data_IF_371965733273
#
_entry.id   IF_371965733273
#
_cell.length_a   1.000
_cell.length_b   1.000
_cell.length_c   1.000
_cell.angle_alpha   90.00
_cell.angle_beta   90.00
_cell.angle_gamma   90.00
#
_symmetry.space_group_name_H-M   'P 1'
#
loop_
_entity.id
_entity.type
_entity.pdbx_description
1 polymer ?
#
# COMPACT_ATOMS: atom_id res chain seq x y z
N UNK A 1 -68.93 27.59 -34.97
CA UNK A 1 -67.68 27.69 -34.94
C UNK A 1 -67.37 27.15 -33.15
N UNK A 2 -66.80 25.73 -32.93
CA UNK A 2 -66.57 25.07 -31.68
C UNK A 2 -65.11 25.00 -31.78
N UNK A 3 -64.25 25.35 -30.82
CA UNK A 3 -62.64 25.33 -30.47
C UNK A 3 -62.66 24.29 -29.58
N UNK A 4 -62.18 23.09 -30.05
CA UNK A 4 -61.63 21.77 -29.58
C UNK A 4 -60.26 21.94 -28.89
N UNK A 5 -60.01 21.95 -27.69
CA UNK A 5 -58.97 21.60 -26.92
C UNK A 5 -58.12 20.36 -27.26
N UNK A 6 -57.33 20.26 -27.26
CA UNK A 6 -56.33 19.06 -27.49
C UNK A 6 -55.31 19.02 -26.95
N UNK A 7 -55.56 18.17 -25.44
CA UNK A 7 -54.40 17.93 -24.62
C UNK A 7 -53.49 17.05 -25.21
N UNK A 8 -52.52 16.70 -25.01
CA UNK A 8 -51.12 15.45 -25.53
C UNK A 8 -51.48 14.95 -24.34
N UNK A 9 -51.41 13.60 -24.17
CA UNK A 9 -51.25 12.62 -23.00
C UNK A 9 -49.52 12.17 -23.20
N UNK A 10 -48.77 12.33 -22.32
CA UNK A 10 -47.66 12.43 -22.13
C UNK A 10 -47.04 10.48 -21.72
N UNK A 11 -46.80 9.99 -22.38
CA UNK A 11 -46.60 8.45 -22.35
C UNK A 11 -45.44 8.09 -21.24
N UNK A 12 -45.76 7.45 -20.98
CA UNK A 12 -44.73 6.95 -19.99
C UNK A 12 -43.93 6.10 -20.20
N UNK A 13 -42.42 6.37 -20.66
CA UNK A 13 -41.46 5.19 -21.29
C UNK A 13 -40.46 4.82 -20.09
N UNK A 14 -40.74 4.09 -19.95
CA UNK A 14 -40.19 3.09 -18.74
C UNK A 14 -38.60 2.52 -19.44
N UNK A 15 -38.03 3.34 -19.44
CA UNK A 15 -36.46 2.83 -19.61
C UNK A 15 -35.78 2.15 -18.49
N UNK A 16 -35.72 0.39 -18.69
CA UNK A 16 -34.68 -0.32 -17.67
C UNK A 16 -33.39 0.08 -18.44
N UNK A 17 -33.13 0.67 -17.10
CA UNK A 17 -31.07 0.14 -17.54
C UNK A 17 -30.95 -0.48 -16.43
N UNK A 18 -29.52 -1.47 -16.61
CA UNK A 18 -29.17 -2.43 -16.07
C UNK A 18 -28.61 -1.88 -14.71
N UNK A 19 -28.12 -2.77 -13.88
CA UNK A 19 -27.96 -2.67 -12.13
C UNK A 19 -26.21 -2.62 -12.42
N UNK A 20 -25.99 -1.32 -11.70
CA UNK A 20 -24.75 -0.87 -11.87
C UNK A 20 -24.03 -1.36 -10.16
N UNK A 21 -23.67 -2.32 -10.14
CA UNK A 21 -22.45 -2.20 -8.84
C UNK A 21 -21.60 -1.26 -8.16
N UNK A 22 -21.96 -0.30 -7.89
CA UNK A 22 -21.35 0.60 -7.17
C UNK A 22 -19.98 -0.09 -6.90
N UNK A 23 -18.98 0.64 -7.47
CA UNK A 23 -17.54 0.48 -7.37
C UNK A 23 -16.99 1.95 -6.29
N UNK A 24 -17.17 1.76 -5.28
CA UNK A 24 -16.69 2.59 -4.56
C UNK A 24 -15.17 3.54 -4.70
N UNK A 25 -14.98 4.77 -4.90
CA UNK A 25 -13.64 5.15 -5.77
C UNK A 25 -13.77 6.21 -4.32
N UNK A 26 -12.33 5.87 -3.96
CA UNK A 26 -12.14 6.47 -2.41
C UNK A 26 -11.73 8.19 -2.62
N UNK A 27 -11.55 8.35 -3.44
CA UNK A 27 -10.92 10.18 -3.97
C UNK A 27 -11.60 11.21 -4.00
N UNK A 28 -13.10 10.75 -3.60
CA UNK A 28 -14.15 12.09 -4.02
C UNK A 28 -14.28 12.83 -2.71
N UNK A 29 -13.22 12.15 -1.38
CA UNK A 29 -13.59 12.98 0.05
C UNK A 29 -12.23 14.11 -0.10
N UNK A 30 -11.72 13.71 -0.20
CA UNK A 30 -10.24 14.60 -0.19
C UNK A 30 -9.07 15.33 -1.03
N UNK A 31 -9.52 15.78 -1.48
CA UNK A 31 -8.43 17.64 -1.92
C UNK A 31 -7.93 18.17 -0.83
N UNK A 32 -7.01 17.41 0.03
CA UNK A 32 -6.33 17.93 0.73
C UNK A 32 -5.47 19.15 0.80
N UNK A 33 -4.79 19.30 -0.50
CA UNK A 33 -3.75 20.57 -0.62
C UNK A 33 -4.79 21.86 -0.75
N UNK A 34 -6.57 21.60 -1.10
CA UNK A 34 -7.00 22.97 -1.24
C UNK A 34 -6.93 23.75 0.05
N UNK A 35 -7.05 23.77 1.56
CA UNK A 35 -7.17 24.11 2.59
C UNK A 35 -5.72 24.06 3.44
N UNK A 36 -4.24 23.71 2.94
CA UNK A 36 -2.90 23.56 3.84
C UNK A 36 -1.74 23.96 3.19
N UNK A 37 -1.94 24.09 2.12
CA UNK A 37 -0.72 24.66 1.29
C UNK A 37 0.26 25.78 1.68
N UNK A 38 -0.31 26.97 2.53
CA UNK A 38 1.11 27.74 2.69
C UNK A 38 1.32 27.53 4.11
N UNK A 39 1.00 26.92 4.94
CA UNK A 39 1.93 27.24 6.44
C UNK A 39 2.69 26.43 6.91
N UNK A 40 3.70 25.54 6.00
CA UNK A 40 4.92 24.96 6.21
C UNK A 40 6.35 25.78 5.93
N UNK A 41 5.79 27.19 5.97
CA UNK A 41 6.65 28.27 6.46
C UNK A 41 6.40 29.38 7.51
N UNK A 42 6.76 29.02 8.59
CA UNK A 42 7.08 30.02 9.67
C UNK A 42 6.96 28.80 11.01
N UNK A 43 7.78 28.24 11.47
CA UNK A 43 7.92 28.31 12.91
C UNK A 43 8.93 28.30 13.97
N UNK A 44 8.87 29.39 14.48
CA UNK A 44 9.72 30.05 15.78
C UNK A 44 10.27 28.98 16.77
N UNK A 45 11.78 28.94 16.92
CA UNK A 45 11.71 28.34 18.36
C UNK A 45 11.01 28.49 19.69
N UNK A 46 10.06 28.37 20.58
CA UNK A 46 10.03 28.22 21.85
C UNK A 46 10.64 26.88 22.68
N UNK A 47 12.07 27.43 23.33
CA UNK A 47 12.53 26.45 24.30
C UNK A 47 11.49 26.51 25.45
N UNK A 48 11.11 24.86 25.46
CA UNK A 48 10.70 24.82 27.44
C UNK A 48 10.85 23.17 27.32
N UNK A 49 11.63 22.67 28.30
CA UNK A 49 12.03 21.87 29.07
C UNK A 49 11.42 20.95 29.16
N UNK A 50 12.51 19.33 29.33
CA UNK A 50 11.87 18.15 29.24
C UNK A 50 10.97 17.86 30.32
N UNK A 51 10.14 16.99 30.17
CA UNK A 51 9.33 16.80 31.39
C UNK A 51 9.58 14.86 31.87
N UNK A 52 9.57 14.73 32.80
CA UNK A 52 10.69 13.45 33.29
C UNK A 52 10.21 12.26 32.74
N UNK A 53 11.06 10.89 32.62
CA UNK A 53 11.27 10.24 31.67
C UNK A 53 10.41 9.02 32.93
N UNK A 54 9.19 7.87 32.45
CA UNK A 54 8.21 7.78 32.57
C UNK A 54 8.45 6.28 31.88
N UNK A 55 9.12 4.96 32.07
CA UNK A 55 9.53 4.28 31.62
C UNK A 55 8.15 2.91 31.47
N UNK A 56 8.19 2.85 30.20
CA UNK A 56 6.92 2.46 29.99
C UNK A 56 6.95 1.01 30.53
N UNK A 57 5.58 0.49 31.19
CA UNK A 57 5.36 -0.81 31.24
C UNK A 57 5.93 -2.45 30.40
N UNK A 58 6.43 -3.13 31.15
CA UNK A 58 7.03 -4.60 29.96
C UNK A 58 5.60 -4.79 29.45
N UNK A 59 5.68 -4.98 28.04
CA UNK A 59 4.18 -4.87 27.20
C UNK A 59 4.73 -6.74 27.26
N UNK A 60 4.05 -7.36 28.33
CA UNK A 60 4.12 -8.89 28.21
C UNK A 60 2.48 -9.35 27.60
N UNK A 61 2.43 -8.46 25.95
CA UNK A 61 1.60 -9.21 24.78
C UNK A 61 2.17 -10.33 24.72
N UNK A 62 1.05 -11.37 24.66
CA UNK A 62 1.38 -13.04 23.97
C UNK A 62 1.88 -12.79 22.44
N UNK A 63 3.30 -12.54 22.07
CA UNK A 63 3.51 -12.60 20.59
C UNK A 63 3.08 -13.17 19.19
N UNK A 64 1.94 -12.59 19.22
CA UNK A 64 1.87 -13.05 17.96
C UNK A 64 2.60 -12.56 16.29
N UNK A 65 3.75 -13.76 16.91
CA UNK A 65 5.00 -13.31 16.02
C UNK A 65 4.83 -12.88 14.68
N UNK A 66 5.87 -11.63 14.42
CA UNK A 66 5.87 -10.87 13.34
C UNK A 66 5.49 -12.19 11.82
N UNK A 67 4.92 -11.71 11.72
CA UNK A 67 4.31 -12.63 10.07
C UNK A 67 4.35 -11.63 9.08
N UNK A 68 4.92 -10.23 8.91
CA UNK A 68 5.58 -9.23 8.03
C UNK A 68 6.86 -9.83 7.85
N UNK A 69 6.40 -9.84 6.30
CA UNK A 69 8.03 -10.46 5.41
C UNK A 69 8.69 -9.72 4.26
N UNK A 70 9.79 -9.87 3.92
CA UNK A 70 10.04 -9.69 2.84
C UNK A 70 10.91 -10.50 1.69
N UNK A 71 10.92 -10.48 0.03
CA UNK A 71 11.73 -11.11 -0.54
C UNK A 71 12.02 -10.03 -1.85
N UNK A 72 12.91 -10.65 -2.01
CA UNK A 72 13.40 -9.69 -3.73
C UNK A 72 12.66 -10.73 -4.79
N UNK A 73 11.93 -10.91 -5.86
CA UNK A 73 11.17 -11.77 -6.85
C UNK A 73 11.74 -11.43 -8.19
N UNK A 74 12.03 -12.54 -8.56
CA UNK A 74 12.04 -12.35 -9.79
C UNK A 74 11.28 -13.18 -10.79
N UNK A 75 11.32 -12.88 -11.98
CA UNK A 75 10.05 -13.56 -13.18
C UNK A 75 9.58 -14.84 -12.58
N UNK A 76 10.33 -15.73 -12.60
CA UNK A 76 9.96 -16.93 -12.30
C UNK A 76 9.72 -17.20 -10.82
N UNK A 77 9.63 -16.71 -9.88
CA UNK A 77 9.30 -16.46 -8.53
C UNK A 77 7.60 -15.95 -8.55
N UNK A 78 7.04 -15.36 -9.25
CA UNK A 78 5.66 -14.57 -9.39
C UNK A 78 4.80 -15.25 -9.72
N UNK A 79 3.45 -14.99 -9.50
CA UNK A 79 3.30 -14.81 -7.68
C UNK A 79 3.85 -15.37 -7.13
N UNK A 80 4.16 -15.13 -5.94
CA UNK A 80 4.56 -16.15 -4.48
C UNK A 80 3.62 -16.88 -4.16
N UNK A 81 3.83 -18.22 -3.80
CA UNK A 81 3.03 -19.52 -4.35
C UNK A 81 2.39 -19.86 -2.64
N UNK A 82 3.77 -19.81 -2.17
CA UNK A 82 4.08 -20.61 -0.78
C UNK A 82 3.66 -19.66 0.78
N UNK A 83 3.45 -18.68 -0.23
CA UNK A 83 2.38 -17.34 1.38
C UNK A 83 0.96 -17.18 1.32
N UNK A 84 0.78 -17.11 2.45
CA UNK A 84 -0.92 -17.08 2.53
C UNK A 84 -1.26 -15.72 1.82
N UNK A 85 -0.90 -14.77 2.11
CA UNK A 85 -0.82 -13.35 1.47
C UNK A 85 0.30 -12.57 0.57
N UNK A 86 0.45 -11.74 -0.13
CA UNK A 86 1.30 -11.41 -1.02
C UNK A 86 1.38 -9.50 -1.41
N UNK A 87 2.18 -9.33 -0.63
CA UNK A 87 2.15 -7.63 -1.32
C UNK A 87 3.20 -7.14 -2.46
N UNK A 88 3.39 -6.31 -3.13
CA UNK A 88 4.14 -5.81 -4.00
C UNK A 88 4.76 -4.42 -4.19
N UNK A 89 6.24 -4.11 -3.87
CA UNK A 89 6.50 -2.68 -4.55
C UNK A 89 6.51 -2.39 -5.77
N UNK A 90 5.50 -1.18 -6.51
CA UNK A 90 5.11 -1.46 -7.33
C UNK A 90 5.74 -0.08 -8.12
N UNK A 91 6.39 0.44 -8.38
CA UNK A 91 7.29 1.56 -9.26
C UNK A 91 6.29 1.80 -11.21
N UNK A 92 5.70 2.82 -11.05
CA UNK A 92 5.34 2.84 -12.83
C UNK A 92 5.84 2.85 -13.46
N UNK A 93 7.28 3.67 -12.93
CA UNK A 93 8.66 3.91 -14.47
C UNK A 93 9.77 2.97 -13.37
N UNK A 94 11.02 3.03 -14.57
CA UNK A 94 12.28 2.74 -13.98
C UNK A 94 12.98 4.19 -13.01
N UNK A 95 13.66 4.08 -11.96
CA UNK A 95 14.94 4.60 -11.75
C UNK A 95 15.22 5.76 -13.44
N UNK A 96 15.78 6.69 -13.31
CA UNK A 96 16.22 8.19 -13.78
C UNK A 96 17.01 8.16 -12.81
N UNK A 97 18.24 9.29 -13.40
CA UNK A 97 19.12 9.89 -12.71
C UNK A 97 18.87 10.70 -11.58
N UNK A 98 17.70 11.25 -12.24
CA UNK A 98 16.68 12.83 -11.37
C UNK A 98 16.17 12.04 -10.38
N UNK A 99 15.70 10.54 -10.35
CA UNK A 99 14.78 10.17 -9.48
C UNK A 99 15.36 8.63 -8.97
N UNK A 100 16.58 8.68 -8.80
CA UNK A 100 17.45 7.87 -8.36
C UNK A 100 17.30 7.48 -6.46
N UNK A 101 17.52 8.92 -6.50
CA UNK A 101 17.75 8.77 -4.57
C UNK A 101 16.35 8.34 -3.76
N UNK A 102 15.38 8.47 -4.27
CA UNK A 102 14.22 8.64 -3.99
C UNK A 102 13.81 6.41 -4.26
N UNK A 103 14.43 6.17 -5.42
CA UNK A 103 14.28 4.84 -5.27
C UNK A 103 15.24 4.18 -4.42
N UNK A 104 16.18 4.35 -3.98
CA UNK A 104 16.98 4.08 -3.10
C UNK A 104 16.59 4.02 -1.45
N UNK A 105 16.57 5.55 -1.50
CA UNK A 105 15.22 5.60 0.14
C UNK A 105 14.55 5.09 0.37
N UNK A 106 13.86 4.52 -0.98
CA UNK A 106 11.98 3.77 -0.46
C UNK A 106 12.39 1.86 -0.24
N UNK A 107 13.86 1.27 -1.09
CA UNK A 107 14.04 0.26 -0.99
C UNK A 107 14.97 -0.02 0.51
N UNK A 108 15.71 0.72 0.87
CA UNK A 108 16.16 0.71 2.15
C UNK A 108 15.44 0.81 3.22
N UNK A 109 14.36 1.97 3.12
CA UNK A 109 13.13 1.55 3.88
C UNK A 109 12.62 0.27 3.84
N UNK A 110 12.28 -0.12 2.65
CA UNK A 110 11.79 -2.00 2.38
C UNK A 110 12.75 -2.32 3.19
N UNK A 111 13.70 -2.50 3.38
CA UNK A 111 14.36 -3.55 3.74
C UNK A 111 15.33 -3.36 4.70
N UNK A 112 14.83 -2.37 5.41
CA UNK A 112 15.08 -1.80 7.04
C UNK A 112 13.84 -2.01 7.69
N UNK A 113 12.81 -2.23 7.65
CA UNK A 113 11.35 -2.40 8.29
C UNK A 113 10.55 -3.55 7.78
N UNK A 114 11.15 -4.27 6.70
CA UNK A 114 10.67 -5.83 6.94
C UNK A 114 11.44 -6.21 7.10
N UNK A 115 11.38 -7.79 7.54
CA UNK A 115 12.21 -8.70 8.23
C UNK A 115 12.28 -9.51 6.75
N UNK A 116 13.55 -10.42 5.91
CA UNK A 116 13.66 -11.35 5.50
C UNK A 116 12.89 -12.37 5.93
N UNK A 117 11.68 -12.88 4.59
CA UNK A 117 11.25 -14.13 5.19
C UNK A 117 11.88 -15.21 5.50
N UNK A 118 13.26 -15.50 5.06
CA UNK A 118 13.99 -16.78 5.54
C UNK A 118 14.66 -16.73 7.18
N UNK A 119 14.48 -15.13 7.52
CA UNK A 119 14.87 -15.16 8.99
C UNK A 119 13.96 -15.24 10.01
N UNK A 120 12.50 -15.54 9.38
CA UNK A 120 11.73 -15.71 10.32
C UNK A 120 11.51 -16.95 11.04
N UNK A 121 10.75 -17.39 12.11
CA UNK A 121 10.68 -18.37 12.77
C UNK A 121 9.30 -19.33 12.56
N UNK A 122 8.71 -18.88 11.83
CA UNK A 122 7.31 -19.03 11.05
C UNK A 122 7.47 -19.80 9.56
N UNK A 123 6.94 -20.47 9.00
CA UNK A 123 6.80 -20.98 8.27
C UNK A 123 5.79 -20.25 6.67
N UNK A 124 6.36 -20.32 5.71
CA UNK A 124 6.34 -19.09 4.75
C UNK A 124 4.81 -19.15 4.55
N UNK A 125 3.66 -20.27 4.55
CA UNK A 125 2.39 -20.38 4.56
C UNK A 125 1.90 -19.30 5.27
N UNK A 126 1.63 -19.22 6.71
CA UNK A 126 2.14 -17.87 7.98
C UNK A 126 2.50 -16.87 7.59
N UNK A 127 3.17 -16.68 6.68
CA UNK A 127 3.55 -15.18 6.74
C UNK A 127 2.67 -14.32 5.34
N UNK A 128 2.61 -12.94 5.19
CA UNK A 128 2.51 -12.26 4.68
C UNK A 128 3.71 -11.27 3.86
N UNK A 129 4.11 -11.51 2.48
CA UNK A 129 5.09 -11.27 2.21
C UNK A 129 4.93 -10.05 1.05
N UNK A 130 6.30 -9.15 1.31
CA UNK A 130 5.65 -7.81 0.24
C UNK A 130 7.44 -8.17 -0.42
N UNK A 131 6.95 -8.21 -1.79
CA UNK A 131 7.70 -8.34 -3.08
C UNK A 131 8.55 -7.33 -3.30
N UNK A 132 9.77 -7.38 -3.71
CA UNK A 132 10.33 -6.45 -4.63
C UNK A 132 10.76 -7.23 -5.59
N UNK A 133 10.47 -6.31 -7.02
CA UNK A 133 10.54 -7.22 -8.36
C UNK A 133 12.04 -6.60 -9.07
N UNK A 134 12.36 -8.04 -9.26
CA UNK A 134 14.17 -7.69 -9.65
C UNK A 134 13.91 -8.33 -11.18
N UNK A 135 14.62 -8.30 -12.19
CA UNK A 135 14.37 -8.13 -14.20
C UNK A 135 14.57 -10.15 -13.79
N UNK A 136 15.76 -10.28 -12.65
CA UNK A 136 16.60 -11.78 -13.07
C UNK A 136 16.30 -12.76 -11.60
N UNK A 137 15.76 -14.09 -11.70
CA UNK A 137 16.00 -14.91 -10.27
C UNK A 137 17.14 -15.00 -9.91
N UNK A 138 18.21 -14.85 -10.39
CA UNK A 138 19.71 -15.02 -10.08
C UNK A 138 19.85 -14.14 -9.26
N UNK A 139 19.51 -12.77 -9.88
CA UNK A 139 19.37 -11.51 -8.70
C UNK A 139 18.71 -11.49 -7.67
N UNK A 140 17.47 -12.05 -7.65
CA UNK A 140 16.72 -12.23 -6.66
C UNK A 140 17.19 -13.07 -5.11
N UNK A 141 17.62 -13.96 -5.99
CA UNK A 141 18.65 -14.71 -4.97
C UNK A 141 19.76 -14.56 -4.15
N UNK A 142 20.11 -13.55 -5.10
CA UNK A 142 21.61 -12.70 -4.25
C UNK A 142 20.85 -11.85 -3.45
N UNK A 143 20.33 -10.69 -3.94
CA UNK A 143 19.67 -10.01 -3.09
C UNK A 143 18.85 -10.31 -1.97
N UNK A 144 18.28 -11.42 -2.27
CA UNK A 144 17.57 -11.92 -0.90
C UNK A 144 18.77 -12.46 0.29
N UNK A 145 19.61 -12.81 -0.20
CA UNK A 145 20.63 -13.01 1.07
C UNK A 145 21.89 -12.14 1.05
N UNK A 146 21.75 -11.19 0.50
CA UNK A 146 22.59 -9.87 0.94
C UNK A 146 21.96 -9.41 2.13
N UNK A 147 22.28 -9.09 3.23
CA UNK A 147 22.13 -8.70 4.56
C UNK A 147 22.37 -6.82 4.76
N UNK A 148 21.37 -6.35 5.44
CA UNK A 148 21.29 -5.07 5.54
C UNK A 148 20.65 -4.30 4.44
N UNK A 149 21.15 -2.72 4.21
CA UNK A 149 20.57 -2.40 2.82
C UNK A 149 21.48 -1.81 2.13
N UNK A 150 22.53 -2.90 2.02
CA UNK A 150 23.44 -3.67 0.74
C UNK A 150 22.74 -3.83 -0.43
N UNK A 151 21.75 -4.51 -0.45
CA UNK A 151 21.17 -5.01 -1.84
C UNK A 151 20.74 -3.51 -2.86
N UNK A 152 19.94 -2.75 -2.19
CA UNK A 152 19.37 -1.57 -2.64
C UNK A 152 20.36 -0.60 -3.42
N UNK A 153 21.21 -0.65 -4.04
CA UNK A 153 21.44 -0.58 -5.32
C UNK A 153 21.56 -0.77 -6.50
N UNK A 154 21.82 -2.85 -6.26
CA UNK A 154 21.49 -3.39 -7.15
C UNK A 154 19.89 -3.73 -7.38
N UNK A 155 18.89 -3.57 -6.65
CA UNK A 155 17.63 -3.99 -6.77
C UNK A 155 17.21 -2.73 -7.22
N UNK A 156 17.45 -1.61 -7.40
CA UNK A 156 16.60 -0.67 -7.53
C UNK A 156 17.44 -0.60 -9.44
N UNK A 157 18.18 -0.70 -9.66
CA UNK A 157 19.28 -1.35 -10.96
C UNK A 157 18.44 -2.15 -11.67
N UNK A 158 18.18 -3.25 -11.38
CA UNK A 158 17.70 -3.91 -11.42
C UNK A 158 16.20 -4.80 -11.28
N UNK A 159 15.74 -3.28 -11.29
CA UNK A 159 13.98 -3.78 -10.68
C UNK A 159 13.18 -3.67 -12.00
N UNK A 160 12.16 -4.62 -11.76
CA UNK A 160 11.67 -5.27 -13.12
C UNK A 160 10.47 -4.65 -13.26
N UNK A 161 10.51 -3.52 -14.02
CA UNK A 161 9.50 -2.27 -14.26
C UNK A 161 8.31 -3.24 -14.85
N UNK A 162 8.40 -4.35 -15.80
CA UNK A 162 7.36 -5.17 -16.34
C UNK A 162 7.03 -5.75 -15.40
N UNK A 163 6.86 -6.47 -14.49
CA UNK A 163 6.33 -6.96 -13.30
C UNK A 163 5.27 -6.01 -12.56
N UNK A 164 6.03 -4.88 -12.30
CA UNK A 164 5.23 -3.84 -11.14
C UNK A 164 4.29 -2.33 -12.10
N UNK A 165 4.41 -2.69 -13.46
CA UNK A 165 3.43 -2.58 -14.42
C UNK A 165 2.14 -3.65 -14.85
N UNK A 166 2.50 -4.69 -14.39
CA UNK A 166 1.51 -5.57 -14.35
C UNK A 166 0.44 -5.12 -12.98
N UNK A 167 1.26 -5.25 -12.01
CA UNK A 167 0.64 -5.31 -10.61
C UNK A 167 -0.38 -4.50 -10.45
N UNK A 168 -0.04 -3.33 -11.18
CA UNK A 168 -0.33 -1.69 -11.51
C UNK A 168 -2.08 -2.18 -12.26
N UNK A 169 -1.70 -2.45 -13.22
CA UNK A 169 -2.75 -2.84 -14.14
C UNK A 169 -3.98 -4.11 -13.53
N UNK A 170 -3.44 -5.17 -12.62
CA UNK A 170 -4.39 -5.92 -12.07
C UNK A 170 -4.67 -5.13 -11.01
N UNK A 171 -4.29 -3.95 -10.37
CA UNK A 171 -5.07 -3.71 -9.34
C UNK A 171 -5.80 -2.54 -9.87
N UNK A 172 -5.87 -1.95 -10.99
CA UNK A 172 -6.78 -1.45 -11.89
C UNK A 172 -8.11 -1.72 -11.96
N UNK A 173 -8.12 -3.36 -12.81
CA UNK A 173 -8.88 -4.53 -13.06
C UNK A 173 -9.68 -4.66 -11.92
N UNK A 174 -8.99 -4.11 -10.28
CA UNK A 174 -9.84 -4.26 -9.12
C UNK A 174 -10.59 -3.20 -9.02
N UNK A 175 -10.35 -2.32 -9.43
CA UNK A 175 -11.29 -0.91 -9.08
C UNK A 175 -10.48 0.05 -8.50
N UNK A 176 -8.96 -0.42 -8.24
CA UNK A 176 -7.62 0.63 -7.70
C UNK A 176 -7.87 1.40 -8.74
N UNK A 177 -7.65 3.09 -8.47
CA UNK A 177 -7.13 3.87 -9.33
C UNK A 177 -5.74 4.86 -8.79
N UNK A 178 -4.99 3.86 -9.36
CA UNK A 178 -3.24 4.82 -9.27
C UNK A 178 -2.87 5.93 -10.33
N UNK A 179 -3.94 6.05 -11.24
CA UNK A 179 -3.72 7.11 -12.12
C UNK A 179 -2.45 7.53 -12.02
N UNK A 180 -1.80 8.48 -12.49
CA UNK A 180 -0.62 9.33 -13.19
C UNK A 180 0.17 9.01 -12.27
N UNK A 181 -0.05 9.22 -10.92
CA UNK A 181 0.77 9.32 -9.66
C UNK A 181 2.01 8.92 -10.02
N UNK A 182 3.22 9.06 -9.29
CA UNK A 182 4.50 9.04 -8.87
C UNK A 182 4.78 7.68 -8.63
N UNK A 183 4.08 7.00 -7.44
CA UNK A 183 4.70 5.92 -6.77
C UNK A 183 6.02 5.98 -5.93
N UNK A 184 6.47 4.95 -5.98
CA UNK A 184 5.82 3.00 -5.57
C UNK A 184 4.26 3.66 -5.15
N UNK A 185 3.71 1.98 -4.97
CA UNK A 185 2.55 1.97 -4.89
C UNK A 185 3.09 0.42 -3.73
N UNK A 186 1.90 0.07 -2.58
CA UNK A 186 2.11 -1.01 -2.02
C UNK A 186 0.78 -1.47 -2.59
N UNK A 187 0.58 -3.26 -3.56
CA UNK A 187 -0.38 -3.14 -3.49
C UNK A 187 -0.31 -4.70 -2.99
N UNK A 188 -1.46 -5.62 -2.63
CA UNK A 188 -1.67 -6.75 -2.04
C UNK A 188 -2.84 -7.31 -1.82
N UNK A 189 -2.52 -8.50 -2.25
CA UNK A 189 -3.89 -9.71 -2.44
C UNK A 189 -3.76 -10.62 -1.48
N UNK A 190 -4.90 -11.00 -1.09
CA UNK A 190 -5.37 -12.00 0.04
C UNK A 190 -6.42 -13.15 -0.28
N UNK A 191 -6.73 -14.04 -0.41
CA UNK A 191 -5.21 -15.22 -0.47
C UNK A 191 -4.85 -15.03 -1.83
N UNK A 192 -3.29 -14.97 -1.56
CA UNK A 192 -2.55 -14.58 -3.08
C UNK A 192 -2.23 -15.26 -4.05
N UNK A 193 -2.71 -16.54 -3.80
CA UNK A 193 -3.50 -17.08 -5.15
C UNK A 193 -4.62 -16.87 -6.13
N UNK A 194 -5.52 -15.70 -5.27
CA UNK A 194 -6.46 -14.42 -6.01
C UNK A 194 -6.07 -13.58 -7.40
N UNK A 195 -4.76 -13.22 -6.80
CA UNK A 195 -4.19 -12.67 -7.78
C UNK A 195 -4.37 -12.94 -9.22
N UNK A 196 -5.02 -11.73 -10.17
CA UNK A 196 -5.50 -11.21 -11.13
C UNK A 196 -6.61 -12.25 -11.72
N UNK A 197 -7.27 -12.88 -10.87
CA UNK A 197 -8.45 -13.05 -10.79
C UNK A 197 -9.91 -12.14 -10.65
N UNK A 198 -10.76 -12.63 -11.62
CA UNK A 198 -11.63 -11.82 -11.78
C UNK A 198 -12.14 -11.25 -10.11
N UNK A 199 -13.09 -10.33 -9.55
CA UNK A 199 -13.42 -10.02 -8.09
C UNK A 199 -12.63 -9.90 -7.12
N UNK A 200 -11.20 -10.31 -7.11
CA UNK A 200 -9.99 -9.97 -6.54
C UNK A 200 -9.68 -8.73 -5.48
N UNK A 201 -10.11 -8.67 -4.69
CA UNK A 201 -10.03 -7.39 -4.00
C UNK A 201 -8.34 -7.09 -3.60
N UNK A 202 -7.85 -5.89 -3.90
CA UNK A 202 -6.58 -5.18 -3.78
C UNK A 202 -6.10 -4.37 -2.87
N UNK A 203 -5.65 -4.46 -1.80
CA UNK A 203 -5.31 -3.01 -1.01
C UNK A 203 -4.10 -2.47 -1.91
N UNK A 204 -4.47 -1.77 -1.45
CA UNK A 204 -3.47 0.05 -2.47
C UNK A 204 -3.18 0.71 -1.07
N UNK A 205 -1.80 1.02 -0.89
CA UNK A 205 -0.97 2.41 -0.17
C UNK A 205 -0.31 3.07 -1.58
N UNK A 206 -0.35 4.17 -1.69
CA UNK A 206 0.18 4.86 -2.47
C UNK A 206 1.12 5.94 -2.03
N UNK A 207 2.53 5.48 -2.00
CA UNK A 207 3.74 6.23 -1.43
C UNK A 207 4.25 7.71 -2.37
N UNK A 208 3.63 7.99 -3.17
CA UNK A 208 3.88 9.34 -3.93
C UNK A 208 4.50 10.20 -3.28
N UNK A 209 3.68 10.96 -1.87
CA UNK A 209 4.20 12.28 -0.94
C UNK A 209 5.23 11.39 -0.41
N UNK A 210 5.99 10.32 0.10
CA UNK A 210 6.95 9.47 0.38
C UNK A 210 8.49 10.52 0.42
N UNK A 211 8.81 11.45 0.72
CA UNK A 211 9.86 12.24 0.19
C UNK A 211 10.96 12.22 0.95
N UNK A 212 11.13 11.67 2.05
CA UNK A 212 12.29 11.61 3.31
C UNK A 212 12.46 10.16 3.68
N UNK A 213 13.49 9.79 4.20
CA UNK A 213 13.81 8.62 4.50
C UNK A 213 13.20 8.06 5.62
N UNK A 214 12.55 9.65 6.55
CA UNK A 214 11.63 9.37 7.55
C UNK A 214 10.21 8.79 7.44
N UNK A 215 9.96 9.34 6.36
CA UNK A 215 8.64 8.73 5.78
C UNK A 215 8.82 7.41 5.40
N UNK A 216 9.66 6.99 4.38
CA UNK A 216 9.37 5.89 3.75
C UNK A 216 9.46 4.82 4.93
N UNK A 217 10.48 5.08 5.91
CA UNK A 217 11.00 3.88 7.03
C UNK A 217 9.29 4.25 7.86
N UNK A 218 8.78 5.11 7.60
CA UNK A 218 7.20 5.20 8.71
C UNK A 218 6.30 4.80 8.00
N UNK A 219 6.28 4.66 6.70
CA UNK A 219 5.24 4.09 5.93
C UNK A 219 5.66 2.68 5.95
N UNK A 220 6.79 2.04 5.62
CA UNK A 220 7.18 0.41 5.85
C UNK A 220 6.58 -0.03 7.20
N UNK A 221 7.41 0.85 8.27
CA UNK A 221 6.83 -0.11 9.68
C UNK A 221 5.64 0.00 9.46
N UNK A 222 4.86 1.21 8.98
CA UNK A 222 2.78 0.97 9.47
C UNK A 222 2.31 -0.23 8.56
N UNK A 223 3.08 -0.23 7.25
CA UNK A 223 2.43 -1.37 6.26
C UNK A 223 3.09 -2.80 7.10
N UNK A 224 3.73 -3.00 7.72
CA UNK A 224 4.41 -4.26 8.33
C UNK A 224 3.55 -4.58 9.33
N UNK A 225 3.21 -3.17 10.68
CA UNK A 225 2.40 -3.49 12.01
C UNK A 225 1.34 -3.75 11.44
N UNK A 226 0.62 -3.14 10.86
CA UNK A 226 -1.16 -2.95 10.62
C UNK A 226 -2.08 -3.62 9.12
N UNK A 227 -1.23 -4.25 8.92
CA UNK A 227 -1.43 -4.92 7.44
C UNK A 227 -0.75 -6.32 7.67
N UNK A 228 0.82 -6.25 7.42
CA UNK A 228 1.13 -7.54 7.60
C UNK A 228 1.24 -8.42 8.79
N UNK A 229 1.65 -7.52 9.56
CA UNK A 229 1.24 -8.35 11.11
C UNK A 229 -0.10 -8.13 11.82
N UNK A 230 -1.56 -8.21 10.82
CA UNK A 230 -2.32 -8.29 11.29
C UNK A 230 -3.38 -10.06 10.37
N UNK A 231 -2.90 -10.83 10.86
CA UNK A 231 -3.26 -12.29 10.30
C UNK A 231 -4.85 -12.45 9.69
N UNK A 232 -5.65 -12.08 11.29
CA UNK A 232 -7.05 -11.56 11.01
C UNK A 232 -7.80 -10.86 9.75
N UNK A 233 -6.63 -10.12 9.25
CA UNK A 233 -6.94 -9.00 8.03
C UNK A 233 -6.86 -10.28 6.92
N UNK A 234 -6.16 -10.97 6.43
CA UNK A 234 -5.65 -12.10 4.90
C UNK A 234 -5.61 -13.18 5.34
N UNK A 235 -5.41 -13.86 6.56
CA UNK A 235 -4.99 -15.47 6.33
C UNK A 235 -6.44 -16.10 6.10
N UNK A 236 -7.64 -15.78 5.86
CA UNK A 236 -8.75 -16.17 5.51
C UNK A 236 -9.56 -15.19 4.00
N UNK A 237 -8.33 -14.98 3.23
CA UNK A 237 -8.92 -13.47 2.63
C UNK A 237 -8.91 -12.34 3.45
N UNK A 238 -9.09 -11.07 2.36
CA UNK A 238 -9.37 -9.94 2.93
C UNK A 238 -10.85 -9.89 4.04
N UNK A 239 -10.51 -9.30 5.07
CA UNK A 239 -11.83 -8.63 6.32
C UNK A 239 -12.01 -7.66 5.59
N UNK A 240 -12.91 -7.19 4.63
CA UNK A 240 -13.25 -5.84 4.30
C UNK A 240 -14.04 -4.56 5.43
N UNK A 241 -14.34 -5.70 7.02
CA UNK A 241 -14.91 -4.44 7.74
C UNK A 241 -13.59 -3.77 8.54
N UNK A 242 -12.40 -5.05 9.03
CA UNK A 242 -11.41 -4.48 9.51
C UNK A 242 -10.22 -3.75 9.46
N UNK A 243 -10.48 -3.92 7.36
CA UNK A 243 -9.47 -3.33 6.86
C UNK A 243 -9.68 -1.73 6.63
N UNK A 244 -11.17 -1.83 6.59
CA UNK A 244 -11.81 -0.14 6.70
C UNK A 244 -11.64 0.37 8.08
N UNK A 245 -11.75 -0.04 9.05
CA UNK A 245 -11.31 -0.32 10.45
C UNK A 245 -9.62 0.27 10.56
N UNK A 246 -8.85 -0.51 10.28
CA UNK A 246 -7.58 -0.13 9.92
C UNK A 246 -7.12 1.16 9.24
N UNK A 247 -7.90 0.80 8.45
CA UNK A 247 -7.81 2.45 7.17
C UNK A 247 -8.03 3.89 7.79
N UNK A 248 -9.42 3.54 8.73
CA UNK A 248 -9.70 4.72 9.31
C UNK A 248 -8.49 5.24 10.44
N UNK A 249 -8.34 4.27 11.68
CA UNK A 249 -7.84 4.84 11.93
C UNK A 249 -5.94 5.40 11.40
N UNK A 250 -5.71 4.86 9.87
CA UNK A 250 -4.56 5.31 9.73
C UNK A 250 -4.85 6.58 8.91
N UNK A 251 -6.23 6.88 8.72
CA UNK A 251 -6.53 8.79 8.15
C UNK A 251 -6.74 9.71 9.62
N UNK A 252 -7.29 8.97 11.14
CA UNK A 252 -7.35 9.86 12.31
C UNK A 252 -6.01 9.92 12.94
N UNK A 253 -5.30 9.00 13.32
CA UNK A 253 -3.68 9.03 13.43
C UNK A 253 -3.18 10.19 13.12
N UNK A 254 -3.54 10.95 11.78
CA UNK A 254 -2.86 11.98 10.87
C UNK A 254 -3.81 13.32 11.07
N UNK A 255 -5.05 13.51 11.58
CA UNK A 255 -5.75 14.32 12.00
C UNK A 255 -5.32 14.69 13.68
N UNK A 256 -5.13 13.58 14.71
CA UNK A 256 -4.61 13.97 15.91
C UNK A 256 -3.11 14.26 15.79
N UNK A 257 -2.12 14.24 15.25
CA UNK A 257 -1.19 15.40 15.11
C UNK A 257 -1.03 16.35 14.21
N UNK A 258 -2.44 16.96 13.81
CA UNK A 258 -2.32 18.20 13.32
C UNK A 258 -3.14 19.13 14.31
N UNK A 259 -4.13 18.22 15.33
CA UNK A 259 -4.69 18.96 16.14
C UNK A 259 -4.14 17.84 17.80
N UNK A 260 -3.73 18.31 18.34
CA UNK A 260 -3.70 17.61 19.50
C UNK A 260 -4.39 18.31 20.55
N UNK A 261 -5.41 17.55 21.32
CA UNK A 261 -6.78 17.99 22.28
C UNK A 261 -5.86 18.97 23.15
#
# INVERSE_FOLDING_TARGET
>A
MRWTTLLPVLLIGTLALPGHGRAWSFFDIFDLERLFGPLWGKMDMATSAPPPTSSPPPMTGTDGGLRASRIFAGPGQYPPQDFAAYGIVAFPGLATSADRPRHLMICEAYVANLPNADALDIPAAEQMVTVWPVAQDSLAQELTRTGGIAPCPAAVDGYNQMLGLRALRLAERAGARPGDRRGPFLLAWSPGRQHGQDGAHVLIADLSHVNTPDQAAAAFRRWARDIEGQPELWQRGWDMERLRLSLRNWADDLGARILPE
#
